data_IF_689207861373
#
_entry.id   IF_689207861373
#
_cell.length_a   1.000
_cell.length_b   1.000
_cell.length_c   1.000
_cell.angle_alpha   90.00
_cell.angle_beta   90.00
_cell.angle_gamma   90.00
#
_symmetry.space_group_name_H-M   'P 1'
#
loop_
_entity.id
_entity.type
_entity.pdbx_description
1 polymer ?
#
# COMPACT_ATOMS: atom_id res chain seq x y z
N UNK A 1 -15.86 1.51 -20.38
CA UNK A 1 -16.15 2.59 -19.58
C UNK A 1 -16.89 3.31 -19.81
N UNK A 2 -15.89 4.99 -20.64
CA UNK A 2 -15.67 5.86 -20.73
C UNK A 2 -17.26 6.19 -21.91
N UNK A 3 -16.60 5.18 -23.33
CA UNK A 3 -17.11 5.04 -24.68
C UNK A 3 -18.87 5.01 -24.29
N UNK A 4 -19.11 4.90 -23.14
CA UNK A 4 -20.50 3.74 -23.21
C UNK A 4 -21.52 5.44 -23.06
N UNK A 5 -20.91 6.25 -22.68
CA UNK A 5 -21.86 7.53 -22.31
C UNK A 5 -21.70 8.16 -23.33
N UNK A 6 -23.08 8.53 -24.01
CA UNK A 6 -23.27 9.63 -24.98
C UNK A 6 -23.42 11.37 -24.27
N UNK A 7 -22.35 12.11 -24.81
CA UNK A 7 -22.37 13.79 -24.61
C UNK A 7 -24.07 13.75 -25.27
N UNK A 8 -24.56 15.32 -24.63
CA UNK A 8 -25.38 15.82 -25.02
C UNK A 8 -25.61 16.21 -26.41
N UNK A 9 -25.81 16.33 -27.10
CA UNK A 9 -25.93 17.25 -29.01
C UNK A 9 -25.33 19.05 -28.69
N UNK A 10 -25.65 19.38 -27.93
CA UNK A 10 -24.90 20.71 -27.78
C UNK A 10 -23.36 20.42 -26.97
N UNK A 11 -23.25 20.06 -26.69
CA UNK A 11 -21.64 19.82 -25.54
C UNK A 11 -20.99 19.34 -26.51
N UNK A 12 -21.17 18.12 -27.30
CA UNK A 12 -20.49 17.53 -28.88
C UNK A 12 -19.67 18.57 -29.61
N UNK A 13 -20.49 19.80 -29.76
CA UNK A 13 -19.66 20.84 -30.42
C UNK A 13 -18.43 20.82 -29.95
N UNK A 14 -17.97 21.17 -29.28
CA UNK A 14 -16.65 21.56 -28.17
C UNK A 14 -16.06 20.61 -28.33
N UNK A 15 -16.44 18.77 -28.43
CA UNK A 15 -15.55 17.66 -28.34
C UNK A 15 -15.06 17.45 -30.14
N UNK A 16 -14.87 18.61 -31.20
CA UNK A 16 -14.40 18.45 -32.59
C UNK A 16 -12.82 17.96 -32.25
N UNK A 17 -12.31 16.52 -33.23
CA UNK A 17 -10.87 16.49 -33.27
C UNK A 17 -11.12 16.45 -35.07
N UNK A 18 -9.25 17.40 -35.03
CA UNK A 18 -8.95 17.25 -36.52
C UNK A 18 -8.06 16.00 -37.13
N UNK A 19 -8.31 15.70 -37.99
CA UNK A 19 -7.22 14.56 -38.47
C UNK A 19 -7.61 13.96 -39.99
N UNK A 20 -6.55 13.58 -40.72
CA UNK A 20 -5.64 13.48 -42.05
C UNK A 20 -5.22 12.48 -41.93
N UNK A 21 -5.18 11.60 -42.72
CA UNK A 21 -4.29 9.98 -42.76
C UNK A 21 -3.12 10.32 -43.41
N UNK A 22 -2.79 11.26 -43.91
CA UNK A 22 -1.85 12.12 -44.95
C UNK A 22 -1.25 13.40 -44.90
N UNK A 23 -0.59 14.13 -44.94
CA UNK A 23 -0.35 15.36 -45.02
C UNK A 23 -0.79 16.27 -46.17
N UNK A 24 -0.64 15.21 -47.39
CA UNK A 24 -1.43 15.37 -48.63
C UNK A 24 -3.29 15.43 -48.58
N UNK A 25 -3.92 15.00 -47.68
CA UNK A 25 -4.80 14.97 -47.75
C UNK A 25 -6.12 16.04 -46.86
N UNK A 26 -7.09 15.36 -47.42
CA UNK A 26 -7.88 16.69 -47.13
C UNK A 26 -7.99 16.45 -44.95
N UNK A 27 -8.11 17.86 -44.52
CA UNK A 27 -8.32 17.93 -43.33
C UNK A 27 -9.38 17.73 -42.93
N UNK A 28 -10.31 16.20 -42.62
CA UNK A 28 -11.71 16.42 -42.15
C UNK A 28 -11.68 17.11 -40.53
N UNK A 29 -12.55 17.40 -39.89
CA UNK A 29 -13.07 17.40 -38.88
C UNK A 29 -14.10 16.53 -38.00
N UNK A 30 -14.16 16.02 -37.09
CA UNK A 30 -15.22 14.76 -36.84
C UNK A 30 -15.33 15.00 -35.16
N UNK A 31 -16.71 14.76 -34.65
CA UNK A 31 -17.47 15.05 -33.55
C UNK A 31 -17.30 13.91 -32.54
N UNK A 32 -16.56 13.89 -31.64
CA UNK A 32 -16.90 12.98 -30.73
C UNK A 32 -18.31 12.45 -30.00
N UNK A 33 -18.96 11.84 -30.09
CA UNK A 33 -20.12 11.21 -29.53
C UNK A 33 -20.34 11.08 -28.36
N UNK A 34 -19.43 10.63 -27.90
CA UNK A 34 -19.21 9.86 -26.35
C UNK A 34 -18.14 10.76 -25.26
N UNK A 35 -18.36 10.45 -23.74
CA UNK A 35 -16.93 10.72 -23.07
C UNK A 35 -15.80 10.22 -23.69
N UNK A 36 -15.16 10.66 -23.78
CA UNK A 36 -13.22 10.52 -24.19
C UNK A 36 -13.03 10.53 -22.84
N UNK A 37 -11.52 10.05 -23.03
CA UNK A 37 -10.54 10.18 -22.11
C UNK A 37 -9.58 11.68 -22.32
N UNK A 38 -9.17 12.22 -21.55
CA UNK A 38 -8.58 13.49 -21.58
C UNK A 38 -9.69 14.77 -21.13
N UNK A 39 -10.88 14.33 -20.67
CA UNK A 39 -11.60 15.59 -20.38
C UNK A 39 -11.70 15.64 -18.55
N UNK A 40 -11.29 16.54 -18.04
CA UNK A 40 -11.64 16.69 -16.63
C UNK A 40 -12.65 16.00 -15.98
N UNK A 41 -14.09 16.50 -16.91
CA UNK A 41 -14.70 15.67 -16.01
C UNK A 41 -15.19 13.71 -16.05
N UNK A 42 -14.24 13.47 -17.06
CA UNK A 42 -14.73 11.71 -18.05
C UNK A 42 -15.09 10.98 -16.70
N UNK A 43 -14.34 10.75 -15.59
CA UNK A 43 -13.91 9.84 -15.20
C UNK A 43 -15.25 10.04 -13.66
N UNK A 44 -15.91 11.43 -13.76
CA UNK A 44 -16.99 11.54 -12.48
C UNK A 44 -18.44 11.31 -13.26
N UNK A 45 -17.98 11.69 -14.09
CA UNK A 45 -19.29 11.20 -15.44
C UNK A 45 -19.44 10.21 -15.36
N UNK A 46 -18.45 8.64 -15.99
CA UNK A 46 -18.31 7.13 -16.08
C UNK A 46 -19.01 7.20 -14.71
N UNK A 47 -18.09 6.87 -13.50
CA UNK A 47 -18.33 6.48 -12.32
C UNK A 47 -20.03 6.63 -11.73
N UNK A 48 -20.37 8.19 -12.03
CA UNK A 48 -21.92 8.35 -11.49
C UNK A 48 -22.49 7.76 -11.92
N UNK A 49 -22.52 7.57 -13.61
CA UNK A 49 -23.14 6.63 -14.16
C UNK A 49 -22.96 5.11 -13.92
N UNK A 50 -22.37 4.88 -13.92
CA UNK A 50 -22.03 3.22 -12.96
C UNK A 50 -22.98 3.14 -11.91
N UNK A 51 -22.81 4.09 -11.04
CA UNK A 51 -23.68 4.21 -9.44
C UNK A 51 -24.63 4.50 -9.89
N UNK A 52 -25.34 5.46 -10.82
CA UNK A 52 -26.58 5.49 -11.04
C UNK A 52 -27.19 3.97 -11.31
N UNK A 53 -26.63 3.13 -11.96
CA UNK A 53 -27.15 1.73 -12.78
C UNK A 53 -27.32 1.30 -10.74
N UNK A 54 -26.60 1.20 -10.48
CA UNK A 54 -26.33 0.45 -9.12
C UNK A 54 -27.83 0.66 -8.17
N UNK A 55 -28.11 2.28 -7.94
CA UNK A 55 -29.29 2.70 -7.48
C UNK A 55 -30.57 2.23 -8.16
N UNK A 56 -30.65 2.22 -9.41
CA UNK A 56 -31.39 1.90 -10.57
C UNK A 56 -32.26 0.19 -9.80
N UNK A 57 -31.08 -0.74 -9.99
CA UNK A 57 -31.36 -1.84 -9.81
C UNK A 57 -31.40 -2.43 -8.24
N UNK A 58 -31.35 -1.69 -7.18
CA UNK A 58 -31.19 -1.77 -6.20
C UNK A 58 -32.09 -2.43 -5.65
N UNK A 59 -33.84 -2.20 -6.18
CA UNK A 59 -35.01 -3.20 -5.60
C UNK A 59 -34.92 -4.79 -5.94
N UNK A 60 -34.63 -5.00 -7.10
CA UNK A 60 -34.62 -5.78 -7.88
C UNK A 60 -33.21 -6.71 -7.76
N UNK A 61 -32.14 -6.29 -6.89
CA UNK A 61 -31.03 -7.04 -7.70
C UNK A 61 -29.69 -6.42 -6.44
N UNK A 62 -30.27 -6.58 -5.09
CA UNK A 62 -29.40 -5.73 -4.46
C UNK A 62 -28.08 -6.39 -4.05
N UNK A 63 -27.24 -7.54 -4.44
CA UNK A 63 -26.30 -8.03 -4.23
C UNK A 63 -25.51 -7.03 -5.44
N UNK A 64 -26.01 -7.17 -6.22
CA UNK A 64 -25.26 -7.20 -7.42
C UNK A 64 -25.25 -5.48 -7.22
N UNK A 65 -26.34 -4.55 -7.06
CA UNK A 65 -26.12 -3.01 -6.89
C UNK A 65 -24.62 -2.91 -5.80
N UNK A 66 -25.00 -3.86 -4.79
CA UNK A 66 -23.99 -3.33 -3.76
C UNK A 66 -22.51 -3.87 -4.30
N UNK A 67 -22.21 -5.01 -4.79
CA UNK A 67 -21.18 -5.39 -5.56
C UNK A 67 -20.83 -4.27 -6.23
N UNK A 68 -21.68 -3.60 -7.16
CA UNK A 68 -21.10 -2.30 -8.01
C UNK A 68 -20.50 -0.90 -7.41
N UNK A 69 -21.32 -0.88 -6.08
CA UNK A 69 -21.32 0.35 -5.34
C UNK A 69 -19.70 0.13 -4.47
N UNK A 70 -19.01 -0.83 -3.98
CA UNK A 70 -18.01 -1.28 -3.18
C UNK A 70 -17.07 -2.00 -3.81
N UNK A 71 -17.51 -2.90 -5.21
CA UNK A 71 -16.36 -3.56 -5.84
C UNK A 71 -15.41 -2.95 -7.30
N UNK A 72 -15.88 -1.88 -7.45
CA UNK A 72 -15.61 -1.10 -8.73
C UNK A 72 -14.32 0.03 -7.97
N UNK A 73 -13.04 -0.30 -8.55
CA UNK A 73 -11.89 0.99 -8.23
C UNK A 73 -12.02 1.41 -9.93
N UNK A 74 -12.85 2.63 -10.01
CA UNK A 74 -12.37 3.43 -11.04
C UNK A 74 -13.31 2.41 -12.12
N UNK A 75 -12.43 1.64 -13.70
CA UNK A 75 -12.84 1.33 -14.47
C UNK A 75 -12.66 -0.40 -14.24
N UNK A 76 -12.04 -0.80 -13.21
CA UNK A 76 -11.46 -2.26 -12.80
C UNK A 76 -12.42 -2.71 -11.96
N UNK A 77 -13.22 -3.71 -11.67
CA UNK A 77 -14.25 -4.31 -11.31
C UNK A 77 -13.05 -5.84 -10.52
N UNK A 78 -13.19 -5.89 -9.20
CA UNK A 78 -12.77 -6.78 -8.28
C UNK A 78 -13.45 -7.50 -7.41
N UNK A 79 -14.58 -8.34 -7.66
CA UNK A 79 -15.58 -8.87 -6.97
C UNK A 79 -14.80 -10.21 -6.20
N UNK A 80 -14.95 -11.02 -4.74
CA UNK A 80 -14.61 -11.70 -4.14
C UNK A 80 -15.46 -12.59 -3.77
N UNK A 81 -15.87 -13.84 -3.91
CA UNK A 81 -16.29 -15.00 -3.32
C UNK A 81 -15.75 -16.05 -2.44
N UNK A 82 -16.16 -16.59 -1.64
CA UNK A 82 -15.60 -17.75 -0.67
C UNK A 82 -16.05 -19.53 -1.69
N UNK A 83 -16.89 -19.34 -2.19
CA UNK A 83 -17.48 -20.13 -3.37
C UNK A 83 -17.51 -19.75 -4.84
N UNK A 84 -16.97 -21.27 -5.72
CA UNK A 84 -16.84 -21.02 -7.52
C UNK A 84 -18.34 -20.46 -7.78
N UNK A 85 -19.31 -21.16 -7.55
CA UNK A 85 -20.85 -21.05 -8.29
C UNK A 85 -21.14 -19.80 -7.93
N UNK A 86 -21.27 -19.19 -6.36
CA UNK A 86 -21.28 -17.82 -6.20
C UNK A 86 -20.62 -16.73 -7.12
N UNK A 87 -19.32 -17.21 -7.65
CA UNK A 87 -18.40 -16.61 -8.10
C UNK A 87 -19.03 -16.19 -9.92
N UNK A 88 -19.17 -17.40 -10.17
CA UNK A 88 -19.53 -17.36 -11.45
C UNK A 88 -21.24 -16.96 -11.57
N UNK A 89 -21.79 -17.21 -10.52
CA UNK A 89 -23.20 -16.45 -10.75
C UNK A 89 -22.93 -14.74 -10.64
N UNK A 90 -22.02 -14.62 -9.63
CA UNK A 90 -21.94 -13.02 -9.85
C UNK A 90 -21.18 -12.23 -11.00
N UNK A 91 -20.43 -12.97 -11.55
CA UNK A 91 -20.54 -12.82 -13.02
C UNK A 91 -21.22 -12.14 -13.97
N UNK A 92 -22.14 -13.63 -14.01
CA UNK A 92 -23.15 -13.77 -15.01
C UNK A 92 -23.63 -12.39 -14.85
N UNK A 93 -24.45 -12.49 -13.63
CA UNK A 93 -25.45 -11.40 -12.97
C UNK A 93 -24.96 -10.00 -13.42
N UNK A 94 -23.74 -9.51 -13.04
CA UNK A 94 -23.17 -8.23 -13.53
C UNK A 94 -23.14 -8.26 -14.93
N UNK A 95 -22.66 -9.45 -15.62
CA UNK A 95 -22.53 -9.08 -16.98
C UNK A 95 -23.82 -8.96 -17.80
N UNK A 96 -24.85 -9.64 -17.46
CA UNK A 96 -26.16 -9.31 -18.16
C UNK A 96 -26.45 -7.68 -17.63
N UNK A 97 -26.70 -7.64 -16.49
CA UNK A 97 -27.48 -6.39 -16.05
C UNK A 97 -26.63 -5.20 -16.53
N UNK A 98 -25.30 -5.09 -16.45
CA UNK A 98 -24.37 -3.81 -16.74
C UNK A 98 -24.60 -4.04 -18.28
N UNK A 99 -24.75 -4.62 -19.49
CA UNK A 99 -24.58 -5.06 -20.53
C UNK A 99 -26.10 -4.21 -20.96
N UNK A 100 -27.23 -4.64 -20.22
CA UNK A 100 -28.33 -4.23 -20.09
C UNK A 100 -28.57 -2.40 -20.21
N UNK A 101 -27.46 -1.70 -19.45
CA UNK A 101 -26.98 -0.53 -19.25
C UNK A 101 -25.95 0.21 -20.19
N UNK A 102 -25.69 -0.87 -21.09
CA UNK A 102 -24.72 -0.16 -22.30
C UNK A 102 -23.27 -0.18 -21.60
N UNK A 103 -23.33 -1.03 -20.41
CA UNK A 103 -21.71 -1.50 -19.61
C UNK A 103 -21.27 -2.88 -20.03
N UNK A 104 -20.24 -2.84 -21.28
CA UNK A 104 -20.42 -3.99 -21.85
C UNK A 104 -18.32 -4.55 -20.80
N UNK A 105 -18.74 -5.73 -19.52
CA UNK A 105 -17.37 -6.41 -18.80
C UNK A 105 -16.51 -6.97 -19.84
N UNK A 106 -15.53 -7.22 -19.74
CA UNK A 106 -14.25 -7.73 -20.34
C UNK A 106 -13.65 -7.73 -19.82
N UNK A 107 -12.25 -8.67 -20.55
CA UNK A 107 -11.11 -9.21 -19.92
C UNK A 107 -11.11 -9.79 -18.07
N UNK A 108 -11.99 -10.88 -18.10
CA UNK A 108 -12.11 -11.13 -16.65
C UNK A 108 -10.81 -12.35 -16.65
N UNK A 109 -10.30 -11.99 -15.14
CA UNK A 109 -9.23 -12.91 -14.53
C UNK A 109 -9.73 -13.36 -13.32
N UNK A 110 -9.07 -14.67 -13.05
CA UNK A 110 -9.90 -15.39 -12.34
C UNK A 110 -8.46 -16.19 -11.32
N UNK A 111 -8.27 -16.38 -9.87
CA UNK A 111 -7.15 -17.18 -9.22
C UNK A 111 -7.56 -18.63 -9.19
N UNK A 112 -9.21 -18.90 -9.61
CA UNK A 112 -9.77 -20.20 -8.74
C UNK A 112 -9.93 -20.80 -10.61
N UNK A 113 -9.20 -21.46 -11.19
CA UNK A 113 -9.37 -21.81 -12.92
C UNK A 113 -10.97 -23.03 -13.17
N UNK A 114 -11.47 -22.83 -11.80
CA UNK A 114 -12.98 -23.67 -11.88
C UNK A 114 -14.13 -22.35 -12.36
N UNK A 115 -13.60 -21.07 -11.86
CA UNK A 115 -14.08 -19.56 -12.35
C UNK A 115 -13.59 -19.23 -13.62
N UNK A 116 -15.22 -18.88 -14.34
CA UNK A 116 -14.35 -18.13 -15.82
C UNK A 116 -13.84 -19.77 -17.02
N UNK A 117 -14.54 -21.17 -16.67
CA UNK A 117 -14.07 -22.41 -17.55
C UNK A 117 -14.75 -21.81 -19.09
N UNK A 118 -15.21 -20.72 -19.28
CA UNK A 118 -15.73 -20.44 -20.88
C UNK A 118 -15.32 -19.08 -21.09
N UNK A 119 -14.36 -18.67 -20.40
CA UNK A 119 -13.46 -17.31 -20.60
C UNK A 119 -12.33 -17.39 -20.68
N UNK A 120 -11.36 -17.53 -21.53
CA UNK A 120 -10.16 -17.46 -21.88
C UNK A 120 -9.66 -15.93 -22.39
N UNK A 121 -9.42 -15.48 -21.19
CA UNK A 121 -7.94 -14.50 -21.66
C UNK A 121 -7.10 -14.05 -20.41
N UNK A 122 -6.14 -13.24 -20.79
CA UNK A 122 -4.77 -13.20 -20.29
C UNK A 122 -4.41 -13.69 -18.81
N UNK A 123 -3.55 -14.75 -18.55
CA UNK A 123 -3.31 -14.85 -17.04
C UNK A 123 -2.84 -14.01 -16.16
N UNK A 124 -2.02 -12.75 -16.83
CA UNK A 124 -1.29 -11.68 -15.89
C UNK A 124 -1.88 -10.35 -15.98
N UNK A 125 -2.23 -10.06 -14.78
CA UNK A 125 -2.53 -8.61 -14.86
C UNK A 125 -1.95 -7.76 -14.45
N UNK A 126 -1.09 -6.68 -15.28
CA UNK A 126 -0.21 -5.43 -14.58
C UNK A 126 -0.64 -4.02 -14.23
N UNK A 127 -0.75 -3.74 -12.95
CA UNK A 127 -1.38 -2.53 -11.92
C UNK A 127 0.41 -1.86 -11.25
N UNK A 128 0.19 -0.96 -11.71
CA UNK A 128 1.24 -0.07 -11.10
C UNK A 128 2.49 -0.47 -10.79
N UNK A 129 3.44 -0.98 -11.98
CA UNK A 129 4.70 -1.60 -11.72
C UNK A 129 4.35 -3.31 -11.02
N UNK A 130 3.30 -3.64 -10.46
CA UNK A 130 3.05 -4.76 -9.58
C UNK A 130 2.14 -5.38 -10.65
N UNK A 131 2.65 -7.28 -10.93
CA UNK A 131 1.69 -8.25 -11.68
C UNK A 131 1.17 -9.22 -11.05
N UNK A 132 0.04 -9.20 -10.77
CA UNK A 132 -0.89 -10.52 -10.36
C UNK A 132 -0.90 -11.83 -11.32
N UNK A 133 -0.49 -12.92 -11.18
CA UNK A 133 -0.25 -14.19 -11.37
C UNK A 133 -1.64 -15.06 -11.18
N UNK A 134 -2.60 -14.59 -11.88
CA UNK A 134 -4.19 -15.34 -11.16
C UNK A 134 -3.65 -16.94 -11.05
N UNK A 135 -3.19 -17.95 -12.00
CA UNK A 135 -3.24 -18.64 -11.68
C UNK A 135 -2.14 -19.74 -10.40
N UNK A 136 -1.29 -19.13 -10.20
CA UNK A 136 -0.34 -19.12 -8.96
C UNK A 136 -0.92 -18.44 -7.22
N UNK A 137 -1.77 -17.88 -8.02
CA UNK A 137 -2.16 -16.34 -7.06
C UNK A 137 -1.12 -16.23 -6.25
N UNK A 138 -0.45 -15.23 -6.99
CA UNK A 138 1.26 -14.80 -6.41
C UNK A 138 1.23 -13.58 -7.26
N UNK A 139 1.42 -12.26 -6.27
CA UNK A 139 1.88 -10.75 -6.99
C UNK A 139 3.32 -11.14 -7.23
N UNK A 140 3.52 -10.74 -8.12
CA UNK A 140 5.21 -10.54 -9.33
C UNK A 140 5.88 -9.31 -9.84
N UNK A 141 6.48 -8.86 -9.15
CA UNK A 141 7.73 -8.05 -9.79
C UNK A 141 8.35 -8.33 -10.98
N UNK A 142 8.22 -8.01 -12.31
CA UNK A 142 9.13 -8.32 -13.45
C UNK A 142 9.68 -7.08 -13.85
N UNK A 143 10.90 -6.94 -13.94
CA UNK A 143 11.13 -6.06 -14.11
C UNK A 143 12.51 -5.99 -15.43
N UNK A 144 12.36 -5.62 -16.61
CA UNK A 144 13.34 -5.85 -17.68
C UNK A 144 14.29 -4.85 -17.71
N UNK A 145 15.38 -4.76 -17.56
CA UNK A 145 16.53 -3.59 -17.87
C UNK A 145 16.46 -3.95 -18.71
N UNK A 146 16.53 -3.29 -20.13
CA UNK A 146 17.32 -3.19 -20.84
C UNK A 146 18.72 -2.53 -21.17
N UNK A 147 19.47 -2.71 -21.50
CA UNK A 147 21.00 -1.89 -21.81
C UNK A 147 20.84 -1.01 -22.56
N UNK A 148 20.78 0.16 -21.90
CA UNK A 148 20.76 1.92 -23.27
C UNK A 148 21.85 2.31 -23.59
N UNK A 149 22.33 2.29 -24.86
CA UNK A 149 23.55 2.80 -25.33
C UNK A 149 23.68 3.73 -25.18
N UNK A 150 23.16 4.88 -25.04
CA UNK A 150 22.74 5.48 -24.07
C UNK A 150 22.09 6.36 -22.81
N UNK A 151 22.74 6.78 -22.21
CA UNK A 151 22.01 7.21 -20.92
C UNK A 151 21.89 8.67 -20.78
N UNK A 152 20.40 8.79 -20.85
CA UNK A 152 19.86 10.53 -20.19
C UNK A 152 19.23 10.56 -19.36
N UNK A 153 18.88 11.14 -18.46
CA UNK A 153 17.98 11.73 -17.33
C UNK A 153 16.47 10.83 -17.73
N UNK A 154 15.80 10.98 -18.90
CA UNK A 154 14.53 9.90 -19.28
C UNK A 154 15.09 8.90 -19.47
N UNK A 155 15.76 7.81 -19.59
CA UNK A 155 15.96 6.64 -19.48
C UNK A 155 16.12 6.37 -17.75
N UNK A 156 16.91 7.00 -17.09
CA UNK A 156 16.95 6.52 -15.81
C UNK A 156 15.75 6.57 -15.06
N UNK A 157 14.90 7.86 -15.43
CA UNK A 157 13.42 8.24 -14.76
C UNK A 157 12.26 6.99 -14.75
N UNK A 158 12.90 6.63 -16.30
CA UNK A 158 12.16 5.87 -16.87
C UNK A 158 12.57 4.02 -16.53
N UNK A 159 13.22 4.16 -16.01
CA UNK A 159 14.30 2.86 -15.29
C UNK A 159 13.59 2.88 -13.57
N UNK A 160 14.20 3.54 -13.29
CA UNK A 160 13.48 3.55 -11.85
C UNK A 160 12.01 4.24 -11.49
N UNK A 161 11.07 4.27 -12.54
CA UNK A 161 9.88 4.31 -12.51
C UNK A 161 9.10 3.01 -13.04
N UNK A 162 10.31 2.00 -13.61
CA UNK A 162 9.44 0.07 -13.73
C UNK A 162 9.63 -0.30 -12.32
N UNK A 163 10.33 0.23 -11.14
CA UNK A 163 10.45 -0.56 -10.13
C UNK A 163 9.81 0.67 -9.01
N UNK A 164 8.58 0.83 -9.46
CA UNK A 164 7.18 1.21 -8.40
C UNK A 164 6.94 -0.40 -7.70
N UNK A 165 6.95 0.30 -6.55
CA UNK A 165 6.50 -0.46 -5.41
C UNK A 165 5.79 0.39 -4.10
N UNK A 166 4.42 0.78 -4.37
CA UNK A 166 3.81 1.43 -4.05
C UNK A 166 3.27 1.12 -2.46
N UNK A 167 2.91 -0.09 -2.50
CA UNK A 167 3.23 -0.48 -1.22
C UNK A 167 4.10 -1.41 -0.01
N UNK A 168 5.37 -0.92 -0.44
CA UNK A 168 6.68 -0.96 0.09
C UNK A 168 6.66 -2.69 0.19
N UNK A 169 5.88 -3.69 -0.42
CA UNK A 169 5.98 -5.10 -0.54
C UNK A 169 7.40 -5.39 -0.29
N UNK A 170 7.90 -5.03 -1.13
CA UNK A 170 9.78 -5.11 -1.69
C UNK A 170 10.35 -4.29 -0.33
N UNK A 171 9.86 -3.49 0.70
CA UNK A 171 10.82 -3.26 1.67
C UNK A 171 10.66 -4.47 2.96
N UNK A 172 9.55 -4.91 2.91
CA UNK A 172 9.31 -6.26 4.14
C UNK A 172 10.34 -7.29 4.06
N UNK A 173 10.52 -7.51 2.48
CA UNK A 173 11.17 -8.28 2.12
C UNK A 173 12.76 -8.45 2.72
N UNK A 174 13.25 -7.19 2.73
CA UNK A 174 14.45 -7.14 3.12
C UNK A 174 14.74 -7.06 5.43
N UNK A 175 13.37 -7.32 5.84
CA UNK A 175 13.25 -7.30 7.23
C UNK A 175 14.15 -8.98 7.75
N UNK A 176 14.34 -8.99 8.92
CA UNK A 176 14.66 -9.92 9.63
C UNK A 176 13.22 -10.71 9.40
N UNK A 177 12.92 -11.88 9.42
CA UNK A 177 11.74 -13.17 9.57
C UNK A 177 11.67 -13.08 11.07
N UNK A 178 12.22 -13.32 11.69
CA UNK A 178 12.03 -13.36 13.68
C UNK A 178 12.10 -12.28 14.21
N UNK A 179 12.02 -10.59 13.40
CA UNK A 179 11.60 -9.73 13.49
C UNK A 179 10.07 -9.66 13.43
N UNK A 180 9.13 -9.99 12.69
CA UNK A 180 7.95 -10.20 12.08
C UNK A 180 6.81 -11.20 12.97
N UNK A 181 5.75 -10.97 13.00
CA UNK A 181 4.91 -11.93 13.28
C UNK A 181 4.69 -13.35 12.70
N UNK A 182 4.41 -14.44 13.01
CA UNK A 182 4.68 -15.49 12.48
C UNK A 182 4.40 -16.10 11.21
N UNK A 183 3.05 -15.42 11.02
CA UNK A 183 2.84 -15.62 9.45
C UNK A 183 3.49 -14.74 8.30
N UNK A 184 3.97 -13.58 8.76
CA UNK A 184 4.57 -12.39 7.82
C UNK A 184 6.45 -13.24 7.73
N UNK A 185 6.49 -13.51 9.00
CA UNK A 185 8.06 -14.18 8.82
C UNK A 185 8.18 -15.54 8.20
N UNK A 186 7.19 -16.16 7.82
CA UNK A 186 7.14 -17.88 7.42
C UNK A 186 7.54 -17.49 5.71
N UNK A 187 6.80 -16.41 5.33
CA UNK A 187 6.80 -16.01 4.00
C UNK A 187 7.78 -15.34 3.68
N UNK A 188 8.96 -14.30 5.02
CA UNK A 188 9.89 -13.64 4.48
C UNK A 188 11.11 -14.95 4.13
N UNK A 189 10.81 -15.37 5.02
CA UNK A 189 11.91 -16.67 5.28
C UNK A 189 12.01 -17.37 3.50
N UNK A 190 10.86 -17.79 3.26
CA UNK A 190 10.41 -18.20 1.97
C UNK A 190 11.27 -17.09 0.80
N UNK A 191 11.32 -16.19 0.87
CA UNK A 191 11.40 -15.78 -0.22
C UNK A 191 12.98 -14.83 -0.11
N UNK A 192 13.43 -14.90 1.04
CA UNK A 192 14.91 -14.51 1.59
C UNK A 192 15.60 -16.05 1.28
N UNK A 193 15.09 -17.56 0.95
CA UNK A 193 15.55 -18.42 0.33
C UNK A 193 15.95 -18.69 -0.65
N UNK A 194 15.07 -17.54 -1.89
CA UNK A 194 15.10 -17.45 -2.99
C UNK A 194 15.86 -16.29 -3.71
N UNK A 195 16.47 -15.16 -2.78
CA UNK A 195 16.70 -13.82 -2.83
C UNK A 195 17.74 -13.62 -2.16
N UNK A 196 18.86 -12.89 -1.84
CA UNK A 196 19.89 -12.17 -1.10
C UNK A 196 18.98 -10.56 -0.69
N UNK A 197 18.59 -10.57 0.36
CA UNK A 197 18.09 -9.39 1.11
C UNK A 197 19.27 -7.83 0.23
N UNK A 198 20.07 -8.40 0.12
CA UNK A 198 21.37 -7.62 -0.61
C UNK A 198 20.91 -6.98 -1.58
N UNK A 199 20.23 -7.42 -2.39
CA UNK A 199 19.84 -7.32 -3.46
C UNK A 199 18.70 -6.05 -4.02
N UNK A 200 17.79 -5.69 -2.54
CA UNK A 200 16.75 -4.94 -2.41
C UNK A 200 17.24 -3.82 -1.73
N UNK A 201 16.69 -2.60 -2.09
CA UNK A 201 16.89 -0.85 -1.55
C UNK A 201 15.63 -0.29 -1.93
N UNK A 202 15.53 0.26 -0.35
CA UNK A 202 14.35 0.78 -0.07
C UNK A 202 15.20 2.41 -0.93
N UNK A 203 14.40 3.42 -1.19
CA UNK A 203 14.82 4.91 -1.71
C UNK A 203 13.34 5.35 -1.14
N UNK A 204 14.06 6.49 0.18
CA UNK A 204 13.36 7.32 0.92
C UNK A 204 12.40 8.26 0.09
N UNK A 205 11.32 8.44 0.12
CA UNK A 205 10.31 10.07 -0.39
C UNK A 205 11.15 11.24 -0.70
N UNK A 206 12.23 11.66 0.00
CA UNK A 206 13.28 12.99 -0.15
C UNK A 206 14.43 12.71 -0.69
N UNK A 207 14.48 11.04 -1.67
CA UNK A 207 15.61 10.92 -2.64
C UNK A 207 15.04 10.47 -3.66
N UNK A 208 13.85 9.88 -3.32
CA UNK A 208 12.81 9.92 -5.27
C UNK A 208 12.52 10.28 -5.87
N UNK A 209 13.11 10.54 -7.29
CA UNK A 209 12.41 11.86 -7.95
C UNK A 209 11.09 11.73 -8.80
N UNK A 210 10.44 10.37 -8.23
CA UNK A 210 9.04 10.16 -8.72
C UNK A 210 8.02 10.74 -7.57
N UNK A 211 8.52 10.80 -6.56
CA UNK A 211 7.22 11.94 -5.74
C UNK A 211 7.48 13.44 -6.12
N UNK A 212 7.94 13.98 -7.01
CA UNK A 212 8.47 15.05 -7.25
C UNK A 212 7.06 15.77 -8.32
N UNK A 213 7.02 14.68 -8.87
CA UNK A 213 5.62 14.84 -9.90
C UNK A 213 3.86 14.08 -9.28
N UNK A 214 4.69 12.97 -8.37
CA UNK A 214 3.08 12.77 -7.93
C UNK A 214 2.64 13.76 -6.39
N UNK A 215 3.53 14.18 -5.96
CA UNK A 215 3.07 15.26 -5.02
C UNK A 215 2.81 16.42 -5.35
N UNK A 216 3.50 17.04 -6.62
CA UNK A 216 3.09 18.07 -7.07
C UNK A 216 4.20 19.29 -6.88
N UNK A 217 5.09 19.92 -7.43
CA UNK A 217 5.99 21.05 -7.96
C UNK A 217 5.53 21.99 -8.68
N UNK A 218 6.14 23.08 -7.77
CA UNK A 218 5.72 24.19 -8.76
C UNK A 218 6.66 24.18 -9.41
N UNK A 219 6.58 25.02 -11.27
CA UNK A 219 7.90 24.79 -12.48
C UNK A 219 8.83 25.87 -12.03
N UNK A 220 8.67 26.48 -10.85
CA UNK A 220 10.48 27.27 -11.01
C UNK A 220 11.01 26.10 -9.95
N UNK A 221 10.74 26.07 -9.05
CA UNK A 221 11.04 25.54 -8.10
C UNK A 221 11.32 23.68 -9.08
N UNK A 222 10.80 23.62 -9.47
CA UNK A 222 11.14 22.04 -10.39
C UNK A 222 12.46 22.56 -11.21
N UNK A 223 12.52 23.69 -12.21
CA UNK A 223 13.90 24.36 -12.47
C UNK A 223 14.80 24.24 -11.97
N UNK A 224 15.28 24.77 -10.79
CA UNK A 224 16.36 24.25 -9.78
C UNK A 224 16.22 23.25 -8.77
N UNK A 225 15.79 21.85 -9.53
CA UNK A 225 15.76 20.50 -8.57
C UNK A 225 16.63 19.87 -9.02
N UNK A 226 17.63 19.78 -7.95
CA UNK A 226 19.00 19.30 -8.56
C UNK A 226 18.62 17.21 -8.42
N UNK A 227 17.59 16.89 -7.53
CA UNK A 227 16.53 15.68 -7.40
C UNK A 227 16.37 15.24 -8.56
N UNK A 228 15.73 16.30 -9.19
CA UNK A 228 14.57 16.05 -10.32
C UNK A 228 15.46 15.53 -11.75
N UNK A 229 16.63 16.65 -11.83
CA UNK A 229 17.51 16.64 -13.09
C UNK A 229 18.29 15.63 -13.19
N UNK A 230 19.06 15.43 -11.93
CA UNK A 230 20.50 14.59 -11.81
C UNK A 230 20.31 13.17 -11.30
N UNK A 231 18.85 12.82 -10.34
CA UNK A 231 18.47 11.87 -9.70
C UNK A 231 19.29 11.56 -8.23
N UNK A 232 18.41 10.69 -7.67
CA UNK A 232 19.94 10.86 -6.00
C UNK A 232 21.16 10.93 -6.61
N UNK A 233 22.36 11.64 -5.45
CA UNK A 233 23.43 11.53 -5.57
C UNK A 233 23.84 9.94 -5.23
N UNK A 234 22.98 8.90 -4.96
CA UNK A 234 23.57 7.74 -4.80
C UNK A 234 23.69 6.58 -6.33
N UNK A 235 23.01 7.08 -7.34
CA UNK A 235 23.28 6.81 -8.91
C UNK A 235 24.73 6.91 -9.15
N UNK A 236 24.93 8.31 -8.71
CA UNK A 236 26.27 8.57 -9.76
C UNK A 236 27.81 8.02 -8.81
N UNK A 237 27.32 7.04 -8.07
CA UNK A 237 28.57 6.42 -6.92
C UNK A 237 28.83 5.01 -7.83
N UNK A 238 30.27 5.26 -8.03
CA UNK A 238 30.76 3.88 -8.95
C UNK A 238 30.79 2.20 -7.77
N UNK A 239 30.75 3.35 -6.69
CA UNK A 239 30.66 1.98 -5.62
C UNK A 239 29.06 2.43 -4.35
N UNK A 240 28.08 2.25 -4.71
CA UNK A 240 27.05 2.32 -3.79
C UNK A 240 27.47 1.92 -2.60
N UNK A 241 28.17 2.70 -1.33
CA UNK A 241 28.44 2.40 -0.23
C UNK A 241 27.21 2.25 0.37
N UNK A 242 26.56 0.72 0.05
CA UNK A 242 25.36 0.14 0.73
C UNK A 242 25.44 0.44 2.76
N UNK A 243 25.95 1.61 2.78
CA UNK A 243 25.62 2.15 4.54
C UNK A 243 24.28 3.27 4.37
N UNK A 244 23.66 2.98 3.13
CA UNK A 244 22.47 4.09 2.90
C UNK A 244 21.47 3.72 3.90
N UNK A 245 21.29 4.09 5.08
CA UNK A 245 20.37 3.84 5.70
C UNK A 245 19.20 3.37 5.65
N UNK A 246 19.79 2.21 6.11
CA UNK A 246 18.52 1.48 6.71
C UNK A 246 17.47 2.18 8.48
N UNK A 247 16.82 3.38 7.61
CA UNK A 247 16.03 4.43 8.74
C UNK A 247 15.90 2.96 9.40
N UNK A 248 16.57 3.03 11.29
CA UNK A 248 15.73 2.31 11.85
C UNK A 248 14.56 2.65 12.91
N UNK A 249 14.31 3.85 12.34
CA UNK A 249 12.89 4.35 12.53
C UNK A 249 11.83 3.64 11.76
N UNK A 250 11.50 2.90 11.40
CA UNK A 250 10.17 2.41 11.11
C UNK A 250 9.01 3.64 11.90
N UNK A 251 8.01 3.93 10.46
CA UNK A 251 6.46 3.84 10.99
C UNK A 251 6.12 2.76 11.73
N UNK A 252 5.28 2.96 12.69
CA UNK A 252 5.25 1.57 13.62
C UNK A 252 4.77 0.60 12.86
N UNK A 253 4.95 -0.40 12.28
CA UNK A 253 5.27 -1.51 12.03
C UNK A 253 3.82 -2.48 12.65
N UNK A 254 2.82 -2.58 11.97
CA UNK A 254 1.72 -3.64 13.08
C UNK A 254 2.14 -4.88 13.67
N UNK A 255 2.97 -5.28 11.80
CA UNK A 255 3.38 -6.57 12.26
C UNK A 255 4.67 -7.22 12.55
N UNK A 256 5.35 -5.74 13.43
CA UNK A 256 6.21 -6.26 14.24
C UNK A 256 5.94 -6.93 15.18
N UNK A 257 6.82 -8.20 15.68
CA UNK A 257 6.56 -8.68 17.34
C UNK A 257 6.67 -7.32 18.27
N UNK A 258 5.81 -7.13 19.07
CA UNK A 258 6.17 -6.49 20.13
C UNK A 258 7.15 -6.55 20.98
N UNK A 259 8.46 -6.25 20.90
CA UNK A 259 9.42 -6.53 22.01
C UNK A 259 9.16 -6.41 23.33
N UNK A 260 8.81 -6.90 24.42
CA UNK A 260 8.87 -6.99 25.60
C UNK A 260 10.31 -6.43 26.08
N UNK A 261 10.67 -5.66 26.86
CA UNK A 261 11.61 -5.66 27.23
C UNK A 261 12.01 -6.06 28.45
N UNK A 262 12.55 -6.98 28.45
CA UNK A 262 12.31 -7.54 30.56
C UNK A 262 13.58 -7.43 30.60
N UNK A 263 13.67 -6.49 31.59
CA UNK A 263 15.16 -6.22 32.43
C UNK A 263 15.21 -7.01 33.20
N UNK A 264 16.51 -8.36 32.99
CA UNK A 264 17.54 -8.85 33.58
C UNK A 264 17.83 -8.35 34.62
N UNK A 265 17.42 -7.97 35.89
CA UNK A 265 18.13 -7.31 36.91
C UNK A 265 19.53 -8.48 37.01
N UNK A 266 20.76 -8.34 36.39
CA UNK A 266 22.08 -9.11 37.42
C UNK A 266 21.68 -8.51 38.43
N UNK A 267 21.83 -9.78 39.46
CA UNK A 267 21.78 -9.14 40.68
C UNK A 267 23.59 -8.41 41.05
N UNK A 268 23.53 -7.42 41.11
CA UNK A 268 24.83 -6.51 41.94
C UNK A 268 25.52 -7.65 43.19
N UNK A 269 26.62 -7.92 43.63
CA UNK A 269 26.47 -8.58 44.64
C UNK A 269 26.77 -7.98 45.94
N UNK A 270 25.71 -6.63 45.86
CA UNK A 270 25.31 -6.49 47.40
C UNK A 270 23.95 -7.30 47.81
N UNK A 271 25.02 -8.00 48.64
CA UNK A 271 24.61 -9.17 50.10
C UNK A 271 24.16 -10.32 49.15
N UNK A 272 25.40 -11.20 49.00
CA UNK A 272 24.69 -12.92 49.18
C UNK A 272 24.31 -12.93 50.42
N UNK A 273 23.20 -12.97 50.54
CA UNK A 273 21.99 -13.19 51.55
C UNK A 273 21.88 -14.84 51.86
N UNK A 274 22.65 -15.83 50.66
CA UNK A 274 22.26 -16.86 50.87
C UNK A 274 23.40 -17.65 51.26
N UNK A 275 24.82 -17.16 51.57
CA UNK A 275 25.92 -17.77 52.16
C UNK A 275 26.15 -17.30 54.02
N UNK A 276 25.20 -15.99 54.42
CA UNK A 276 25.12 -15.20 55.77
C UNK A 276 23.98 -16.40 56.66
N UNK A 277 22.80 -17.17 56.14
CA UNK A 277 21.72 -17.61 56.53
C UNK A 277 21.42 -18.80 56.27
N UNK A 278 21.52 -19.64 57.19
CA UNK A 278 21.33 -21.05 57.37
C UNK A 278 20.07 -21.50 57.47
N UNK A 279 19.08 -20.67 57.25
CA UNK A 279 17.87 -20.88 57.64
C UNK A 279 16.83 -20.36 56.76
N UNK A 280 15.81 -20.84 56.17
CA UNK A 280 14.99 -19.92 54.87
C UNK A 280 14.16 -19.38 56.20
N UNK A 281 13.68 -19.72 56.90
CA UNK A 281 12.56 -19.19 57.89
C UNK A 281 13.42 -17.57 57.93
N UNK A 282 14.79 -17.75 58.91
CA UNK A 282 15.39 -16.30 58.95
C UNK A 282 15.40 -15.67 57.81
N UNK A 283 15.86 -16.27 56.69
CA UNK A 283 15.64 -15.48 55.29
C UNK A 283 14.84 -14.67 54.93
N UNK A 284 13.44 -15.17 55.17
CA UNK A 284 12.28 -14.59 54.60
C UNK A 284 11.61 -13.41 55.79
N UNK A 285 12.02 -13.68 57.01
CA UNK A 285 11.84 -12.54 58.39
C UNK A 285 12.58 -11.43 57.89
N UNK A 286 14.06 -11.73 57.39
CA UNK A 286 14.97 -10.40 56.84
C UNK A 286 14.62 -9.51 55.61
N UNK A 287 14.00 -10.71 55.40
CA UNK A 287 13.24 -9.96 53.25
C UNK A 287 12.49 -9.35 53.82
N UNK A 288 11.21 -9.66 54.68
CA UNK A 288 9.74 -9.12 54.98
C UNK A 288 10.07 -7.98 55.83
N UNK A 289 11.71 -7.75 56.82
CA UNK A 289 11.63 -6.69 57.27
C UNK A 289 12.86 -4.97 56.48
N UNK A 290 13.08 -5.97 55.58
CA UNK A 290 13.56 -5.29 54.04
C UNK A 290 12.54 -4.55 53.32
N UNK A 291 11.55 -5.33 52.83
CA UNK A 291 10.37 -4.98 52.18
C UNK A 291 9.35 -4.29 52.98
N UNK A 292 9.05 -4.07 54.29
CA UNK A 292 8.38 -3.12 55.51
C UNK A 292 8.80 -1.86 55.56
N UNK A 293 10.95 -1.64 55.45
CA UNK A 293 10.98 -0.31 55.37
C UNK A 293 11.14 0.05 54.61
N UNK A 294 11.94 -0.28 53.02
CA UNK A 294 11.00 -0.02 52.05
C UNK A 294 9.73 0.78 51.43
N UNK A 295 8.30 -0.15 51.93
CA UNK A 295 7.27 0.01 52.38
C UNK A 295 7.25 1.88 52.74
N UNK A 296 7.57 1.66 53.99
CA UNK A 296 7.51 2.94 54.89
C UNK A 296 8.76 4.02 54.38
N UNK A 297 9.30 3.72 53.72
CA UNK A 297 10.53 4.70 53.39
C UNK A 297 9.47 5.27 51.69
N UNK A 298 8.90 4.74 51.34
CA UNK A 298 7.95 5.01 50.09
C UNK A 298 6.55 5.13 50.25
N UNK A 299 5.99 5.08 51.32
CA UNK A 299 5.03 5.45 51.66
C UNK A 299 5.58 7.34 51.60
N UNK A 300 4.99 8.02 50.74
CA UNK A 300 5.17 9.29 51.03
C UNK A 300 4.48 10.06 52.10
N UNK A 301 5.05 10.73 52.81
CA UNK A 301 4.92 11.79 53.92
C UNK A 301 3.55 12.46 53.24
N UNK A 302 2.20 11.75 52.99
CA UNK A 302 0.78 12.99 52.94
C UNK A 302 1.17 14.23 54.21
N UNK A 303 1.90 15.37 54.09
CA UNK A 303 1.30 16.50 54.65
C UNK A 303 -0.41 16.90 54.37
N UNK A 304 -1.25 16.33 54.43
CA UNK A 304 -2.26 17.25 54.40
C UNK A 304 -2.01 18.28 55.12
N UNK A 305 -2.76 19.74 54.36
CA UNK A 305 -2.68 20.70 55.13
C UNK A 305 -3.86 20.84 56.32
N UNK A 306 -3.27 21.06 57.21
CA UNK A 306 -4.36 21.18 58.53
C UNK A 306 -5.41 22.45 58.19
N UNK A 307 -6.69 22.54 58.21
CA UNK A 307 -7.65 23.42 58.42
C UNK A 307 -7.00 24.35 59.26
N UNK A 308 -6.54 25.24 59.36
CA UNK A 308 -6.73 26.43 60.02
C UNK A 308 -7.75 26.77 60.55
N UNK A 309 -8.58 26.43 61.61
CA UNK A 309 -9.49 26.65 62.48
C UNK A 309 -8.68 28.04 63.42
N UNK A 310 -9.00 29.55 62.70
CA UNK A 310 -8.26 30.40 63.55
C UNK A 310 -9.68 30.32 64.42
N UNK A 311 -8.77 30.23 65.75
CA UNK A 311 -9.83 31.11 67.32
C UNK A 311 -11.08 32.50 66.36
N UNK A 312 -12.30 31.85 67.05
CA UNK A 312 -12.97 33.34 66.72
C UNK A 312 -12.48 34.42 68.26
N UNK A 313 -11.69 35.57 68.11
CA UNK A 313 -12.19 36.41 68.14
C UNK A 313 -11.10 37.74 68.52
#
# INVERSE_FOLDING_TARGET
>A
MYRCLMLNKPDRELHRILFRSSPTDELNHYQLNTVTYGMSCASFLAIKALRQVAIDIKDQYPTVSNTILSHFYVDDLLPGSSLVEEANQTIKDLTRILQSYGFNLGKFVSSNPQVLDNIHDDKTIKTLGLTWNSHLDTFQYTFHITPHTRVTKRTILSTAAKIFDPLGLVEWIALPPNQLQTFVANRISKIQQSTEASQWFHISSENNPADIISRGLDGQALKSSNLWWNGPALLHQTTISLVLNRETSFPEIPELKKSSVTMIIQPSPFISVNDKISSFTRLQRVMSYCLRFIKNCSSKWKKEPTPFSGFQT
#
